data_IF_898287395430
#
_entry.id   IF_898287395430
#
_cell.length_a   1.000
_cell.length_b   1.000
_cell.length_c   1.000
_cell.angle_alpha   90.00
_cell.angle_beta   90.00
_cell.angle_gamma   90.00
#
_symmetry.space_group_name_H-M   'P 1'
#
loop_
_entity.id
_entity.type
_entity.pdbx_description
1 polymer ?
#
# COMPACT_ATOMS: atom_id res chain seq x y z
N UNK A 1 8.62 -26.50 -6.54
CA UNK A 1 7.46 -25.69 -6.76
C UNK A 1 8.89 -24.05 -7.20
N UNK A 2 8.00 -22.96 -7.74
CA UNK A 2 8.84 -21.97 -7.60
C UNK A 2 8.73 -21.26 -6.18
N UNK A 3 9.69 -20.71 -5.29
CA UNK A 3 9.30 -20.35 -4.32
C UNK A 3 8.58 -18.91 -4.30
N UNK A 4 7.28 -18.69 -4.36
CA UNK A 4 6.36 -17.40 -4.24
C UNK A 4 7.26 -16.67 -3.31
N UNK A 5 7.42 -15.18 -3.69
CA UNK A 5 8.12 -14.65 -2.64
C UNK A 5 7.00 -13.95 -1.26
N UNK A 6 7.67 -14.26 -0.45
CA UNK A 6 7.14 -14.23 0.93
C UNK A 6 6.51 -12.29 0.78
N UNK A 7 4.84 -12.65 1.43
CA UNK A 7 4.24 -11.23 1.37
C UNK A 7 5.37 -10.10 1.72
N UNK A 8 6.46 -10.26 2.91
CA UNK A 8 7.01 -9.37 3.95
C UNK A 8 7.91 -8.76 2.76
N UNK A 9 8.61 -9.81 1.87
CA UNK A 9 9.13 -9.01 0.62
C UNK A 9 8.93 -8.07 -0.35
N UNK A 10 7.29 -8.71 -0.53
CA UNK A 10 6.68 -7.86 -1.49
C UNK A 10 6.64 -6.48 -0.90
N UNK A 11 5.78 -6.31 0.38
CA UNK A 11 6.04 -5.18 0.96
C UNK A 11 7.40 -4.70 1.25
N UNK A 12 8.21 -4.95 1.36
CA UNK A 12 9.38 -4.06 1.97
C UNK A 12 9.80 -3.85 0.28
N UNK A 13 9.92 -4.89 -0.84
CA UNK A 13 10.58 -3.79 -2.06
C UNK A 13 9.63 -2.97 -2.35
N UNK A 14 7.91 -2.77 -2.78
CA UNK A 14 6.80 -2.04 -2.72
C UNK A 14 7.25 -0.40 -1.71
N UNK A 15 7.27 -0.74 -0.36
CA UNK A 15 8.31 0.29 0.06
C UNK A 15 9.46 1.16 -0.42
N UNK A 16 10.52 0.12 -0.48
CA UNK A 16 11.57 0.84 -1.21
C UNK A 16 11.52 1.30 -2.18
N UNK A 17 10.58 1.29 -3.34
CA UNK A 17 10.54 1.56 -4.56
C UNK A 17 9.69 2.80 -4.30
N UNK A 18 8.76 2.94 -3.42
CA UNK A 18 7.95 4.31 -2.84
C UNK A 18 9.26 5.70 -2.38
N UNK A 19 9.93 5.20 -1.55
CA UNK A 19 10.84 6.09 -1.55
C UNK A 19 11.53 6.13 -2.56
N UNK A 20 12.52 5.21 -3.35
CA UNK A 20 12.96 5.89 -4.35
C UNK A 20 11.96 6.98 -5.24
N UNK A 21 10.88 6.75 -5.46
CA UNK A 21 10.11 7.10 -6.35
C UNK A 21 9.89 8.69 -5.47
N UNK A 22 10.08 9.35 -4.16
CA UNK A 22 9.78 10.10 -3.33
C UNK A 22 10.86 10.87 -3.46
N UNK A 23 12.12 10.75 -3.79
CA UNK A 23 13.52 11.50 -3.94
C UNK A 23 13.43 12.13 -5.47
N UNK A 24 12.99 11.23 -6.59
CA UNK A 24 12.65 11.81 -7.37
C UNK A 24 12.22 12.54 -7.93
N UNK A 25 10.97 12.59 -7.27
CA UNK A 25 10.02 13.66 -7.15
C UNK A 25 10.84 15.08 -6.26
N UNK A 26 11.13 14.72 -5.28
CA UNK A 26 11.39 15.79 -4.30
C UNK A 26 12.24 17.02 -5.36
N UNK A 27 13.61 15.87 -6.02
CA UNK A 27 14.79 16.49 -6.61
C UNK A 27 14.16 17.10 -7.45
N UNK A 28 13.07 17.01 -8.40
CA UNK A 28 12.39 17.55 -9.32
C UNK A 28 11.83 18.74 -9.07
N UNK A 29 11.19 18.85 -7.83
CA UNK A 29 10.33 20.02 -7.33
C UNK A 29 11.72 20.94 -6.66
N UNK A 30 13.02 20.55 -6.16
CA UNK A 30 13.89 20.85 -5.97
C UNK A 30 14.87 21.99 -7.21
N UNK A 31 14.98 20.85 -8.60
CA UNK A 31 15.58 21.70 -9.00
C UNK A 31 14.38 22.61 -9.95
N UNK A 32 13.05 22.60 -10.09
CA UNK A 32 12.61 23.09 -10.58
C UNK A 32 12.28 24.98 -9.78
N UNK A 33 12.10 24.79 -8.64
CA UNK A 33 11.86 25.75 -7.59
C UNK A 33 12.36 26.68 -7.37
N UNK A 34 14.30 26.11 -6.96
CA UNK A 34 15.57 26.43 -6.36
C UNK A 34 16.31 27.08 -7.90
N UNK A 35 16.68 25.81 -8.56
CA UNK A 35 17.33 26.46 -9.57
C UNK A 35 16.80 26.73 -10.77
N UNK A 36 15.64 26.46 -11.30
CA UNK A 36 14.91 27.78 -12.63
C UNK A 36 14.39 28.86 -12.22
N UNK A 37 13.68 28.83 -10.66
CA UNK A 37 12.72 29.87 -10.17
C UNK A 37 11.56 29.94 -11.32
N UNK A 38 11.06 28.71 -11.67
CA UNK A 38 9.86 28.56 -12.46
C UNK A 38 8.71 28.19 -11.60
N UNK A 39 7.12 28.52 -12.15
CA UNK A 39 6.04 27.88 -11.47
C UNK A 39 5.86 26.74 -11.23
N UNK A 40 5.29 26.40 -10.34
CA UNK A 40 5.03 25.18 -10.25
C UNK A 40 4.54 24.65 -11.51
N UNK A 41 4.78 23.43 -12.37
CA UNK A 41 3.24 22.88 -13.80
C UNK A 41 2.88 21.80 -12.73
N UNK A 42 1.39 22.03 -13.54
CA UNK A 42 -0.01 21.31 -13.16
C UNK A 42 0.87 19.79 -12.95
N UNK A 43 1.66 18.86 -14.24
CA UNK A 43 2.25 18.11 -14.22
C UNK A 43 2.80 17.07 -12.76
N UNK A 44 3.57 18.31 -12.19
CA UNK A 44 4.12 17.84 -11.14
C UNK A 44 3.48 18.02 -10.00
N UNK A 45 1.78 18.93 -9.72
CA UNK A 45 0.78 18.10 -8.80
C UNK A 45 0.19 16.90 -8.95
N UNK A 46 0.26 16.74 -10.49
CA UNK A 46 -0.10 15.06 -10.84
C UNK A 46 0.61 13.92 -10.29
N UNK A 47 1.95 14.58 -10.42
CA UNK A 47 2.98 13.12 -10.24
C UNK A 47 2.74 13.46 -8.71
N UNK A 48 2.63 14.26 -7.60
CA UNK A 48 2.27 14.34 -6.18
C UNK A 48 0.90 13.72 -5.72
N UNK A 49 -0.26 13.63 -6.42
CA UNK A 49 -1.33 12.99 -6.18
C UNK A 49 -1.12 11.77 -6.64
N UNK A 50 -0.08 11.56 -7.76
CA UNK A 50 -0.49 10.11 -7.78
C UNK A 50 0.28 9.35 -6.89
N UNK A 51 1.62 9.92 -6.44
CA UNK A 51 2.37 9.59 -5.62
C UNK A 51 1.55 9.75 -3.69
N UNK A 52 1.11 10.54 -3.66
CA UNK A 52 0.23 9.94 -2.30
C UNK A 52 -1.42 8.76 -2.62
N UNK A 53 -2.01 9.02 -3.63
CA UNK A 53 -2.57 7.40 -4.25
C UNK A 53 -1.97 6.50 -3.79
N UNK A 54 -0.25 5.77 -4.51
CA UNK A 54 0.18 5.15 -4.14
C UNK A 54 0.75 4.50 -2.67
N UNK A 55 1.01 6.05 -1.86
CA UNK A 55 1.33 5.77 -0.57
C UNK A 55 0.18 5.14 0.31
N UNK A 56 -1.32 5.50 -0.22
CA UNK A 56 -2.60 5.38 0.44
C UNK A 56 -2.14 3.67 -0.03
N UNK A 57 -2.44 3.36 -1.04
CA UNK A 57 -2.75 1.79 -1.68
C UNK A 57 -1.27 0.83 -0.92
N UNK A 58 -0.79 1.09 -0.78
CA UNK A 58 0.78 0.24 -0.10
C UNK A 58 0.53 0.28 1.38
N UNK A 59 -0.35 1.38 2.15
CA UNK A 59 -0.81 1.01 3.27
C UNK A 59 -1.98 0.12 3.94
N UNK A 60 -2.44 0.07 2.58
CA UNK A 60 -3.81 -1.36 2.82
C UNK A 60 -2.65 -2.56 2.40
N UNK A 61 -1.75 -2.80 2.19
CA UNK A 61 -0.84 -3.89 1.60
C UNK A 61 -0.77 -4.45 3.45
N UNK A 62 -0.47 -3.95 4.06
CA UNK A 62 0.30 -3.92 5.52
C UNK A 62 -1.18 -4.35 6.25
N UNK A 63 -2.45 -4.15 6.23
CA UNK A 63 -3.46 -4.45 6.36
C UNK A 63 -3.84 -5.90 6.09
N UNK A 64 -3.90 -6.01 4.98
CA UNK A 64 -3.88 -7.39 4.51
C UNK A 64 -3.38 -8.19 4.55
N UNK A 65 -1.62 -8.02 4.80
CA UNK A 65 -0.77 -8.76 5.30
C UNK A 65 -0.98 -9.19 6.53
N UNK A 66 -1.46 -7.96 7.71
CA UNK A 66 -1.88 -8.66 9.16
C UNK A 66 -3.09 -9.72 9.10
N UNK A 67 -4.23 -9.11 8.03
CA UNK A 67 -5.56 -9.76 7.79
C UNK A 67 -5.18 -10.83 7.97
N UNK A 68 -3.87 -11.48 7.29
CA UNK A 68 -3.40 -13.21 7.15
C UNK A 68 -3.99 -13.57 5.64
N UNK A 69 -4.54 -12.43 4.78
CA UNK A 69 -4.36 -12.91 3.25
C UNK A 69 -3.67 -13.23 2.52
N UNK A 70 -2.32 -12.72 2.87
CA UNK A 70 -1.12 -12.91 2.15
C UNK A 70 -0.24 -13.84 2.62
N UNK A 71 -0.83 -15.27 3.86
CA UNK A 71 -0.29 -16.39 3.90
C UNK A 71 0.75 -17.38 2.68
N UNK A 72 1.31 -17.69 2.63
CA UNK A 72 1.42 -18.86 1.85
C UNK A 72 0.54 -19.81 1.72
N UNK A 73 -0.31 -19.92 0.89
CA UNK A 73 -1.63 -20.84 0.79
C UNK A 73 -2.88 -20.08 0.26
N UNK A 74 -2.71 -19.14 0.51
CA UNK A 74 -4.05 -18.13 -0.15
C UNK A 74 -3.81 -17.21 -1.34
N UNK A 75 -4.95 -17.64 -2.45
CA UNK A 75 -4.72 -17.37 -3.27
C UNK A 75 -5.43 -16.17 -3.60
N UNK A 76 -5.11 -15.22 -4.30
CA UNK A 76 -5.67 -13.62 -4.49
C UNK A 76 -6.51 -13.53 -5.18
N UNK A 77 -7.61 -14.95 -5.26
CA UNK A 77 -9.16 -14.77 -5.19
C UNK A 77 -9.50 -15.06 -3.68
N UNK A 78 -8.85 -14.89 -2.34
CA UNK A 78 -9.06 -15.56 -1.37
C UNK A 78 -9.36 -16.83 -1.38
N UNK A 79 -9.32 -18.12 -1.75
CA UNK A 79 -9.57 -19.36 -2.43
C UNK A 79 -8.11 -19.93 -0.98
N UNK A 80 -8.39 -20.08 0.30
CA UNK A 80 -7.39 -20.69 1.36
C UNK A 80 -7.68 -19.91 2.20
N UNK A 81 -8.38 -18.45 2.31
CA UNK A 81 -8.82 -17.44 3.31
C UNK A 81 -9.61 -18.16 4.19
N UNK A 82 -9.11 -18.87 5.12
CA UNK A 82 -10.38 -19.13 6.64
C UNK A 82 -9.83 -17.90 7.72
N UNK A 83 -11.17 -17.42 7.41
CA UNK A 83 -10.79 -15.94 8.34
C UNK A 83 -10.71 -16.45 9.97
N UNK A 84 -9.61 -16.16 10.22
CA UNK A 84 -9.63 -16.13 11.95
C UNK A 84 -11.39 -15.88 12.51
N UNK A 85 -11.66 -17.70 12.82
CA UNK A 85 -13.17 -17.41 13.20
C UNK A 85 -12.95 -16.52 14.19
N UNK A 86 -12.38 -16.36 15.18
CA UNK A 86 -12.19 -14.78 16.42
C UNK A 86 -12.23 -13.38 15.87
N UNK A 87 -12.34 -12.83 14.32
CA UNK A 87 -12.07 -11.76 14.23
C UNK A 87 -14.16 -11.75 13.23
N UNK A 88 -14.46 -12.65 13.07
CA UNK A 88 -16.04 -13.29 12.74
C UNK A 88 -17.20 -12.82 13.80
N UNK A 89 -17.08 -13.37 14.82
CA UNK A 89 -17.66 -13.38 15.80
C UNK A 89 -17.80 -11.86 16.43
N UNK A 90 -16.80 -10.91 16.48
CA UNK A 90 -16.75 -9.58 16.38
C UNK A 90 -17.93 -8.86 16.16
N UNK A 91 -17.74 -8.57 14.39
CA UNK A 91 -19.11 -8.33 14.17
C UNK A 91 -20.30 -8.72 13.78
N UNK A 92 -20.07 -10.20 13.93
CA UNK A 92 -21.76 -11.09 14.66
C UNK A 92 -22.88 -10.42 15.87
N UNK A 93 -21.54 -9.66 16.87
CA UNK A 93 -22.33 -9.28 17.76
C UNK A 93 -23.05 -7.98 17.66
N UNK A 94 -24.65 -8.20 16.81
CA UNK A 94 -25.37 -7.59 16.49
C UNK A 94 -26.00 -7.20 17.83
N UNK A 95 -26.51 -5.76 18.23
CA UNK A 95 -27.37 -5.29 19.71
C UNK A 95 -28.37 -6.01 19.69
N UNK A 96 -28.79 -6.91 20.78
CA UNK A 96 -30.29 -7.77 20.76
C UNK A 96 -31.21 -6.34 21.41
N UNK A 97 -31.55 -6.06 20.63
CA UNK A 97 -32.91 -5.02 21.32
C UNK A 97 -33.50 -5.69 22.29
N UNK A 98 -33.23 -5.04 23.46
CA UNK A 98 -34.12 -5.17 24.66
C UNK A 98 -35.67 -5.07 24.96
#
# INVERSE_FOLDING_TARGET
>A
MPLDPSGVTIIATEWTLIFIATGVIVARLYLRLILQKRRLLISDLFMCAGWCTTVALASFDIVFYRMGVLRQGVTLGLVGFEGTAEEAERFYKVPTPG
#
